data_IF_308666622314
#
_entry.id   IF_308666622314
#
_cell.length_a   1.000
_cell.length_b   1.000
_cell.length_c   1.000
_cell.angle_alpha   90.00
_cell.angle_beta   90.00
_cell.angle_gamma   90.00
#
_symmetry.space_group_name_H-M   'P 1'
#
loop_
_entity.id
_entity.type
_entity.pdbx_description
1 polymer ?
#
# COMPACT_ATOMS: atom_id res chain seq x y z
N UNK A 1 -6.61 12.16 -13.83
CA UNK A 1 -7.26 11.50 -12.98
C UNK A 1 -6.93 9.93 -12.50
N UNK A 2 -7.37 9.15 -13.29
CA UNK A 2 -7.16 7.87 -13.18
C UNK A 2 -6.02 7.22 -12.89
N UNK A 3 -5.17 8.04 -13.87
CA UNK A 3 -3.49 7.45 -14.09
C UNK A 3 -2.76 7.38 -12.78
N UNK A 4 -3.32 8.12 -12.05
CA UNK A 4 -3.00 8.61 -10.69
C UNK A 4 -3.08 7.40 -9.77
N UNK A 5 -4.60 6.69 -9.84
CA UNK A 5 -5.19 5.84 -9.04
C UNK A 5 -4.33 4.23 -9.48
N UNK A 6 -4.20 4.25 -10.85
CA UNK A 6 -3.37 3.14 -11.48
C UNK A 6 -1.70 3.07 -10.69
N UNK A 7 -1.48 4.26 -10.60
CA UNK A 7 -0.15 4.27 -10.51
C UNK A 7 0.40 4.07 -8.57
N UNK A 8 -1.03 4.55 -7.95
CA UNK A 8 -1.02 3.69 -6.44
C UNK A 8 -1.45 2.56 -6.43
N UNK A 9 -2.15 1.34 -7.18
CA UNK A 9 -2.35 0.61 -7.25
C UNK A 9 -0.24 -0.51 -7.83
N UNK A 10 -0.37 0.11 -8.14
CA UNK A 10 1.37 0.04 -8.91
C UNK A 10 2.13 -0.29 -7.82
N UNK A 11 2.33 1.59 -6.76
CA UNK A 11 3.30 1.75 -6.03
C UNK A 11 2.77 0.78 -4.73
N UNK A 12 1.92 0.47 -4.46
CA UNK A 12 2.04 -0.66 -3.46
C UNK A 12 2.29 -1.42 -3.39
N UNK A 13 2.71 -1.88 -4.34
CA UNK A 13 3.45 -3.53 -4.26
C UNK A 13 4.82 -3.09 -4.30
N UNK A 14 5.47 -2.30 -4.51
CA UNK A 14 6.96 -1.72 -4.16
C UNK A 14 7.37 -1.77 -2.53
N UNK A 15 6.25 -1.51 -1.98
CA UNK A 15 6.61 -1.36 -0.50
C UNK A 15 6.76 -2.71 0.44
N UNK A 16 5.74 -3.58 -0.15
CA UNK A 16 5.86 -5.31 -0.16
C UNK A 16 6.98 -6.02 -0.51
N UNK A 17 7.70 -5.70 -1.32
CA UNK A 17 8.70 -6.35 -1.98
C UNK A 17 10.16 -5.73 -1.85
N UNK A 18 10.19 -4.44 -1.36
CA UNK A 18 11.32 -3.84 -0.84
C UNK A 18 12.53 -4.83 -0.25
N UNK A 19 13.68 -4.17 -0.74
CA UNK A 19 15.12 -4.80 -0.62
C UNK A 19 15.16 -6.61 -1.16
N UNK A 20 14.92 -6.93 -1.67
CA UNK A 20 14.87 -8.22 -2.19
C UNK A 20 14.21 -8.55 -3.90
N UNK A 21 13.85 -7.53 -3.96
CA UNK A 21 13.64 -7.33 -5.56
C UNK A 21 14.11 -7.00 -6.54
N UNK A 22 14.43 -7.31 -7.34
CA UNK A 22 15.29 -6.73 -8.55
C UNK A 22 14.10 -5.44 -9.21
N UNK A 23 15.12 -4.25 -9.44
CA UNK A 23 14.31 -3.16 -9.93
C UNK A 23 13.52 -3.39 -11.52
N UNK A 24 14.59 -4.11 -12.60
CA UNK A 24 13.61 -4.80 -13.68
C UNK A 24 12.81 -5.45 -13.36
N UNK A 25 12.55 -6.50 -12.68
CA UNK A 25 11.64 -7.13 -12.13
C UNK A 25 10.21 -6.05 -11.24
N UNK A 26 10.68 -5.26 -10.86
CA UNK A 26 9.66 -4.43 -10.68
C UNK A 26 8.81 -3.85 -11.22
N UNK A 27 9.57 -3.19 -12.51
CA UNK A 27 8.81 -2.71 -13.50
C UNK A 27 8.30 -3.60 -14.44
N UNK A 28 8.44 -4.99 -14.85
CA UNK A 28 7.92 -5.74 -15.15
C UNK A 28 6.70 -6.24 -14.82
N UNK A 29 6.39 -5.90 -13.20
CA UNK A 29 5.15 -5.79 -12.48
C UNK A 29 4.61 -5.23 -12.65
N UNK A 30 4.54 -3.66 -12.30
CA UNK A 30 3.89 -2.60 -12.95
C UNK A 30 3.54 -3.00 -14.16
N UNK A 31 4.28 -3.08 -15.18
CA UNK A 31 3.25 -3.34 -16.58
C UNK A 31 2.14 -4.39 -16.40
N UNK A 32 2.54 -5.53 -15.88
CA UNK A 32 1.41 -6.27 -15.42
C UNK A 32 0.43 -5.94 -14.52
N UNK A 33 0.70 -5.19 -13.69
CA UNK A 33 -0.48 -4.85 -12.79
C UNK A 33 -1.27 -3.49 -13.63
N UNK A 34 -0.29 -2.69 -14.31
CA UNK A 34 -1.15 -1.44 -15.16
C UNK A 34 -1.40 -1.45 -16.17
N UNK A 35 -1.45 -2.71 -16.98
CA UNK A 35 -1.09 -2.68 -18.54
C UNK A 35 -2.68 -4.06 -18.43
N UNK A 36 -2.72 -4.92 -17.38
CA UNK A 36 -3.19 -6.27 -17.10
C UNK A 36 -4.39 -6.37 -16.37
N UNK A 37 -4.17 -6.65 -15.14
CA UNK A 37 -5.11 -6.53 -13.74
C UNK A 37 -5.60 -5.01 -13.64
N UNK A 38 -5.27 -4.59 -13.24
CA UNK A 38 -6.02 -2.79 -12.97
C UNK A 38 -6.66 -2.69 -13.97
N UNK A 39 -6.70 -2.41 -15.51
CA UNK A 39 -7.80 -2.09 -16.28
C UNK A 39 -9.01 -2.66 -16.38
N UNK A 40 -8.93 -4.13 -15.92
CA UNK A 40 -10.22 -4.85 -16.29
C UNK A 40 -10.84 -4.78 -15.25
N UNK A 41 -10.37 -5.06 -14.48
CA UNK A 41 -10.81 -4.62 -12.72
C UNK A 41 -11.44 -3.46 -12.70
N UNK A 42 -10.70 -2.25 -13.35
CA UNK A 42 -11.84 -0.82 -13.31
C UNK A 42 -12.31 -0.98 -14.24
N UNK A 43 -12.75 -1.29 -15.17
CA UNK A 43 -13.87 -1.74 -16.23
C UNK A 43 -15.03 -2.47 -15.79
N UNK A 44 -14.85 -3.62 -14.86
CA UNK A 44 -15.82 -4.06 -14.27
C UNK A 44 -16.81 -3.54 -13.18
N UNK A 45 -15.58 -2.20 -12.95
CA UNK A 45 -16.56 -1.91 -11.58
C UNK A 45 -17.27 -0.14 -11.66
N UNK A 46 -16.16 0.13 -12.40
CA UNK A 46 -16.35 1.99 -12.97
C UNK A 46 -16.51 2.21 -14.03
N UNK A 47 -17.09 1.37 -15.10
CA UNK A 47 -16.93 1.63 -16.39
C UNK A 47 -18.56 2.22 -17.18
N UNK A 48 -19.65 2.25 -15.92
CA UNK A 48 -20.82 2.48 -16.25
C UNK A 48 -20.79 3.90 -15.42
N UNK A 49 -20.47 4.49 -14.63
CA UNK A 49 -20.01 5.60 -14.02
C UNK A 49 -19.91 6.82 -14.50
N UNK A 50 -18.52 6.07 -15.69
CA UNK A 50 -17.88 7.56 -17.01
C UNK A 50 -18.79 8.24 -17.46
N UNK A 51 -19.63 7.32 -18.43
CA UNK A 51 -20.57 7.88 -19.03
C UNK A 51 -22.17 8.70 -18.45
N UNK A 52 -22.43 8.21 -17.33
CA UNK A 52 -23.58 8.83 -16.54
C UNK A 52 -23.21 10.15 -15.85
N UNK A 53 -21.50 10.18 -15.50
CA UNK A 53 -21.20 11.90 -15.00
C UNK A 53 -20.44 12.72 -15.99
N UNK A 54 -20.76 12.08 -17.06
CA UNK A 54 -20.43 13.33 -18.64
C UNK A 54 -21.79 14.10 -18.20
N UNK A 55 -21.15 15.31 -18.27
CA UNK A 55 -22.49 16.15 -18.67
C UNK A 55 -22.22 17.12 -20.30
N UNK A 56 -23.27 17.49 -21.06
CA UNK A 56 -23.13 18.58 -21.92
C UNK A 56 -23.28 17.45 -22.99
N UNK A 57 -23.61 18.77 -24.34
CA UNK A 57 -24.26 17.95 -25.61
C UNK A 57 -23.41 16.84 -26.21
N UNK A 58 -22.12 16.98 -25.85
CA UNK A 58 -21.25 16.00 -26.49
C UNK A 58 -21.12 14.34 -25.45
N UNK A 59 -21.51 14.70 -24.27
CA UNK A 59 -22.00 13.25 -23.56
C UNK A 59 -23.59 12.85 -24.08
N UNK A 60 -24.12 13.53 -24.05
CA UNK A 60 -25.60 13.11 -24.71
C UNK A 60 -24.94 12.49 -25.88
N UNK A 61 -24.43 12.52 -26.81
CA UNK A 61 -23.93 11.99 -28.11
C UNK A 61 -23.60 11.08 -28.37
N UNK A 62 -22.77 10.70 -27.54
CA UNK A 62 -21.45 9.53 -27.54
C UNK A 62 -22.83 8.52 -26.54
N UNK A 63 -23.46 8.87 -25.98
CA UNK A 63 -24.48 8.14 -25.12
C UNK A 63 -25.79 7.54 -26.49
N UNK A 64 -26.17 8.79 -27.09
CA UNK A 64 -27.18 8.44 -28.16
C UNK A 64 -26.92 7.23 -29.21
N UNK A 65 -25.15 7.45 -29.58
CA UNK A 65 -24.68 6.57 -30.70
C UNK A 65 -24.02 5.58 -30.48
N UNK A 66 -24.03 5.54 -29.38
CA UNK A 66 -23.59 4.05 -28.36
C UNK A 66 -24.29 2.96 -28.50
N UNK A 67 -24.80 2.43 -29.62
CA UNK A 67 -26.14 0.93 -29.33
C UNK A 67 -25.38 0.22 -28.63
N UNK A 68 -24.50 -0.49 -27.98
CA UNK A 68 -24.21 -0.93 -27.05
C UNK A 68 -23.43 -0.43 -26.28
N UNK A 69 -23.90 -0.54 -24.52
CA UNK A 69 -23.02 0.07 -24.01
C UNK A 69 -22.40 -1.28 -23.31
N UNK A 70 -21.00 -1.08 -23.35
CA UNK A 70 -20.38 -2.03 -22.71
C UNK A 70 -19.85 -1.67 -20.70
N UNK A 71 -20.96 -1.81 -20.36
CA UNK A 71 -21.09 -1.23 -18.99
C UNK A 71 -20.27 -2.70 -18.16
N UNK A 72 -19.50 -2.49 -16.89
CA UNK A 72 -18.86 -3.24 -16.31
C UNK A 72 -20.18 -3.86 -15.54
N UNK A 73 -19.83 -5.27 -15.57
CA UNK A 73 -21.13 -6.09 -14.73
C UNK A 73 -21.22 -6.15 -13.67
N UNK A 74 -20.15 -5.90 -12.91
CA UNK A 74 -20.01 -5.37 -11.23
C UNK A 74 -20.53 -4.20 -10.97
N UNK A 75 -20.63 -2.93 -11.67
CA UNK A 75 -21.28 -1.80 -11.64
C UNK A 75 -22.82 -2.38 -12.02
N UNK A 76 -23.46 -2.64 -13.11
CA UNK A 76 -24.59 -3.29 -13.41
C UNK A 76 -25.20 -4.08 -12.61
N UNK A 77 -24.20 -4.50 -11.47
CA UNK A 77 -25.32 -5.34 -10.40
C UNK A 77 -25.35 -4.23 -8.97
N UNK A 78 -25.05 -3.27 -9.23
CA UNK A 78 -24.89 -2.38 -8.42
C UNK A 78 -23.64 -2.34 -7.36
N UNK A 79 -22.81 -2.80 -7.29
CA UNK A 79 -21.14 -2.83 -7.10
C UNK A 79 -20.99 -1.03 -6.77
N UNK A 80 -20.30 -0.72 -5.31
CA UNK A 80 -20.12 0.55 -5.22
C UNK A 80 -18.22 0.74 -4.26
N UNK A 81 -17.58 1.12 -5.19
CA UNK A 81 -16.30 1.90 -4.49
C UNK A 81 -15.87 3.10 -4.89
N UNK A 82 -16.60 4.17 -4.28
CA UNK A 82 -16.57 5.63 -4.58
C UNK A 82 -14.75 5.86 -5.06
N UNK A 83 -14.07 5.66 -4.38
CA UNK A 83 -12.49 6.34 -4.46
C UNK A 83 -11.03 4.77 -4.87
N UNK A 84 -12.00 3.43 -4.52
CA UNK A 84 -11.16 2.79 -4.69
C UNK A 84 -10.42 1.64 -3.70
N UNK A 85 -11.63 1.41 -2.51
CA UNK A 85 -10.74 0.75 -1.25
C UNK A 85 -10.42 -0.27 -1.58
N UNK A 86 -11.34 -1.19 -2.92
CA UNK A 86 -11.08 -2.29 -3.35
C UNK A 86 -9.67 -2.51 -4.62
N UNK A 87 -10.73 -1.62 -5.72
CA UNK A 87 -10.17 -1.00 -7.00
C UNK A 87 -9.08 -0.61 -7.33
N UNK A 88 -8.47 -0.03 -6.44
CA UNK A 88 -7.15 0.79 -6.09
C UNK A 88 -6.56 -0.14 -4.87
N UNK A 89 -6.89 0.16 -3.68
CA UNK A 89 -6.22 -0.43 -2.73
C UNK A 89 -5.60 -2.16 -2.34
N UNK A 90 -7.05 -2.52 -2.76
CA UNK A 90 -7.07 -4.27 -2.33
C UNK A 90 -6.57 -4.56 -3.25
N UNK A 91 -6.76 -4.29 -5.03
CA UNK A 91 -5.62 -4.95 -5.57
C UNK A 91 -4.48 -5.18 -6.02
N UNK A 92 -4.05 -3.53 -5.68
CA UNK A 92 -2.77 -3.55 -5.74
C UNK A 92 -2.07 -4.24 -4.20
N UNK A 93 -2.49 -4.35 -3.22
CA UNK A 93 -2.74 -5.41 -1.94
C UNK A 93 -2.17 -6.99 -2.59
N UNK A 94 -3.54 -7.22 -3.39
CA UNK A 94 -3.38 -8.81 -4.16
C UNK A 94 -1.82 -9.13 -4.63
N UNK A 95 -1.81 -8.26 -5.36
CA UNK A 95 -0.35 -8.15 -6.14
C UNK A 95 0.65 -8.35 -5.73
N UNK A 96 0.53 -7.13 -4.60
CA UNK A 96 1.72 -7.38 -3.61
C UNK A 96 2.13 -8.70 -2.80
N UNK A 97 0.97 -9.34 -2.26
CA UNK A 97 0.65 -10.71 -1.92
C UNK A 97 1.01 -11.81 -2.31
N UNK A 98 0.80 -12.02 -3.91
CA UNK A 98 1.58 -12.93 -5.20
C UNK A 98 3.12 -12.50 -4.85
N UNK A 99 3.73 -11.30 -5.00
CA UNK A 99 5.13 -11.12 -5.11
C UNK A 99 5.72 -11.64 -4.28
N UNK A 100 4.98 -11.17 -2.94
CA UNK A 100 5.50 -11.67 -1.59
C UNK A 100 5.88 -13.18 -1.27
N UNK A 101 5.22 -13.75 -1.99
CA UNK A 101 4.52 -15.17 -1.58
C UNK A 101 6.07 -16.01 -2.74
N UNK A 102 5.81 -15.78 -3.55
CA UNK A 102 6.64 -15.65 -4.68
C UNK A 102 8.24 -15.43 -4.53
N UNK A 103 8.61 -14.82 -3.91
CA UNK A 103 10.31 -14.02 -3.93
C UNK A 103 10.15 -14.80 -2.19
N UNK A 104 9.54 -14.58 -1.27
CA UNK A 104 10.38 -15.53 -0.02
C UNK A 104 10.03 -14.62 0.80
N UNK A 105 10.60 -14.73 1.84
CA UNK A 105 11.03 -13.62 2.96
C UNK A 105 11.98 -12.75 2.70
N UNK A 106 12.72 -12.37 3.44
CA UNK A 106 14.60 -11.45 3.45
C UNK A 106 15.31 -12.26 4.47
N UNK A 107 16.75 -12.50 3.66
CA UNK A 107 17.72 -13.46 4.35
C UNK A 107 17.28 -13.02 5.92
N UNK A 108 17.08 -13.69 6.88
CA UNK A 108 17.56 -13.53 8.34
C UNK A 108 16.39 -13.52 8.74
N UNK A 109 15.08 -12.82 8.30
CA UNK A 109 14.22 -11.61 8.93
C UNK A 109 13.29 -12.58 9.81
N UNK A 110 13.31 -13.99 9.69
CA UNK A 110 12.36 -14.84 10.89
C UNK A 110 13.60 -15.68 11.64
N UNK A 111 14.87 -15.06 11.83
CA UNK A 111 15.73 -15.94 12.17
C UNK A 111 15.94 -16.00 13.85
N UNK A 112 16.08 -16.61 14.96
CA UNK A 112 16.25 -16.64 16.16
C UNK A 112 17.14 -15.44 16.52
N UNK A 113 18.20 -15.03 15.58
CA UNK A 113 19.86 -14.73 15.48
C UNK A 113 19.34 -13.40 15.10
N UNK A 114 18.15 -12.90 14.90
CA UNK A 114 17.94 -11.60 13.77
C UNK A 114 16.44 -10.75 14.69
N UNK A 115 15.74 -11.93 15.39
CA UNK A 115 14.83 -11.18 16.07
C UNK A 115 15.15 -9.86 16.55
N UNK A 116 14.16 -9.05 16.90
CA UNK A 116 14.14 -7.52 16.51
C UNK A 116 14.68 -6.46 16.04
N UNK A 117 15.80 -7.50 14.73
CA UNK A 117 16.92 -6.23 14.14
C UNK A 117 16.30 -5.81 13.19
N UNK A 118 15.20 -6.16 12.00
CA UNK A 118 14.79 -5.68 11.42
C UNK A 118 13.64 -4.52 11.48
N UNK A 119 14.43 -3.23 11.67
CA UNK A 119 13.95 -2.26 11.77
C UNK A 119 13.68 -1.47 10.70
N UNK A 120 13.24 -0.08 10.43
CA UNK A 120 13.11 1.04 9.27
C UNK A 120 14.16 1.92 9.39
N UNK A 121 14.87 2.15 8.20
CA UNK A 121 15.75 2.46 8.10
C UNK A 121 15.74 4.15 8.79
N UNK A 122 14.46 4.91 8.56
CA UNK A 122 14.21 6.36 8.84
C UNK A 122 13.00 6.63 9.37
N UNK A 123 12.67 6.40 10.39
CA UNK A 123 11.43 6.83 10.94
C UNK A 123 10.43 8.12 10.81
N UNK A 124 11.85 9.27 10.71
CA UNK A 124 11.20 10.69 10.94
C UNK A 124 10.60 10.70 9.20
N UNK A 125 11.15 9.60 8.41
CA UNK A 125 10.87 9.97 6.81
C UNK A 125 9.72 9.02 6.57
N UNK A 126 9.44 7.99 7.06
CA UNK A 126 8.46 7.29 6.98
C UNK A 126 6.95 8.17 7.57
N UNK A 127 7.23 8.79 8.92
CA UNK A 127 6.59 9.98 9.45
C UNK A 127 6.05 10.79 8.44
N UNK A 128 6.86 11.43 8.04
CA UNK A 128 6.81 12.60 6.77
C UNK A 128 5.75 12.21 5.95
N UNK A 129 6.18 10.54 5.26
CA UNK A 129 5.16 10.23 4.43
C UNK A 129 4.35 10.11 4.34
N UNK A 130 4.07 9.77 5.57
CA UNK A 130 2.84 9.00 6.18
C UNK A 130 1.91 10.38 6.27
N UNK A 131 1.74 11.57 6.48
CA UNK A 131 1.69 12.87 6.54
C UNK A 131 1.30 13.49 4.89
N UNK A 132 2.42 13.09 4.28
CA UNK A 132 2.38 13.39 3.10
C UNK A 132 0.99 12.28 1.87
N UNK A 133 0.59 11.31 2.56
CA UNK A 133 -0.09 10.45 2.13
C UNK A 133 -1.44 10.66 2.35
N UNK A 134 -1.62 11.13 3.65
CA UNK A 134 -2.61 11.89 4.43
C UNK A 134 -3.32 13.20 3.70
N UNK A 135 -2.07 13.82 3.61
CA UNK A 135 -2.98 15.25 2.97
C UNK A 135 -3.60 14.85 1.46
N UNK A 136 -2.58 14.20 0.53
CA UNK A 136 -2.81 13.50 -0.51
C UNK A 136 -4.22 12.83 -0.72
N UNK A 137 -4.73 12.00 0.62
CA UNK A 137 -5.79 11.90 0.66
C UNK A 137 -6.73 12.47 0.75
N UNK A 138 -7.16 14.05 0.73
CA UNK A 138 -7.95 14.50 0.72
C UNK A 138 -8.00 14.77 -1.06
N UNK A 139 -7.10 14.76 -1.64
CA UNK A 139 -6.96 15.03 -3.21
C UNK A 139 -7.35 13.52 -3.92
N UNK A 140 -7.27 12.24 -3.11
CA UNK A 140 -7.89 11.22 -3.17
C UNK A 140 -8.84 11.08 -3.31
N UNK A 141 -9.92 11.31 -2.24
CA UNK A 141 -11.13 11.00 -1.84
C UNK A 141 -12.05 12.39 -2.25
N UNK A 142 -11.71 13.46 -1.69
CA UNK A 142 -12.74 14.74 -2.82
C UNK A 142 -12.78 15.01 -3.99
N UNK A 143 -10.72 14.61 -4.85
CA UNK A 143 -11.12 14.40 -6.15
C UNK A 143 -11.96 13.32 -6.94
N UNK A 144 -12.32 12.20 -6.50
CA UNK A 144 -13.08 11.61 -6.78
C UNK A 144 -14.85 11.67 -6.65
N UNK A 145 -14.95 13.01 -6.64
CA UNK A 145 -16.41 13.48 -6.58
C UNK A 145 -16.57 14.09 -7.78
N UNK A 146 -15.83 14.60 -8.55
CA UNK A 146 -15.15 14.73 -9.96
C UNK A 146 -15.83 16.20 -9.80
N UNK A 147 -16.33 16.89 -8.86
CA UNK A 147 -16.86 18.28 -8.88
C UNK A 147 -16.53 18.93 -7.76
N UNK A 148 -16.42 20.45 -7.92
CA UNK A 148 -16.18 21.00 -6.40
C UNK A 148 -17.64 21.38 -5.84
N UNK A 149 -18.21 20.77 -5.06
CA UNK A 149 -19.51 20.72 -4.99
C UNK A 149 -19.83 20.41 -3.36
N UNK A 150 -21.38 20.78 -2.76
CA UNK A 150 -21.55 20.78 -1.54
C UNK A 150 -21.31 19.53 -0.46
N UNK A 151 -20.91 18.45 -1.73
CA UNK A 151 -20.61 17.01 -0.92
C UNK A 151 -18.95 16.67 -0.62
N UNK A 152 -18.28 17.12 -1.18
CA UNK A 152 -16.96 17.18 -0.82
C UNK A 152 -16.58 17.90 0.77
N UNK A 153 -16.63 18.75 1.34
CA UNK A 153 -16.52 18.82 2.66
C UNK A 153 -16.72 17.92 3.61
N UNK A 154 -18.03 16.92 3.23
CA UNK A 154 -18.32 15.79 4.07
C UNK A 154 -17.39 14.81 3.57
N UNK A 155 -16.96 14.60 2.24
CA UNK A 155 -16.07 13.50 2.24
C UNK A 155 -14.17 13.59 2.72
N UNK A 156 -14.33 15.06 2.74
CA UNK A 156 -13.08 15.60 3.51
C UNK A 156 -12.97 15.22 5.26
N UNK A 157 -14.24 15.55 5.19
CA UNK A 157 -14.41 15.46 7.11
C UNK A 157 -13.70 13.78 7.26
N UNK A 158 -15.04 13.15 6.57
CA UNK A 158 -14.83 11.81 6.68
C UNK A 158 -13.27 11.03 6.42
N UNK A 159 -12.91 11.50 5.65
CA UNK A 159 -11.24 10.65 5.26
C UNK A 159 -10.66 11.21 6.82
N UNK A 160 -10.56 12.67 7.14
CA UNK A 160 -9.82 13.26 8.45
C UNK A 160 -9.95 11.90 9.61
N UNK A 161 -11.40 12.28 9.70
CA UNK A 161 -11.65 11.29 10.87
C UNK A 161 -11.50 9.89 11.02
N UNK A 162 -11.67 9.18 9.69
CA UNK A 162 -11.30 7.55 9.24
C UNK A 162 -9.71 7.91 9.98
N UNK A 163 -8.96 8.74 9.40
CA UNK A 163 -7.28 8.44 9.38
C UNK A 163 -6.70 8.57 11.22
N UNK A 164 -7.78 9.86 11.85
CA UNK A 164 -7.44 10.06 13.35
C UNK A 164 -7.78 9.07 13.92
N UNK A 165 -8.97 8.50 13.92
CA UNK A 165 -9.66 7.40 14.78
C UNK A 165 -8.75 6.01 14.55
N UNK A 166 -8.36 5.83 13.21
CA UNK A 166 -7.10 4.97 12.84
C UNK A 166 -5.89 4.79 13.55
N UNK A 167 -4.93 6.02 13.54
CA UNK A 167 -4.13 6.34 14.35
C UNK A 167 -4.51 6.38 15.82
N UNK A 168 -5.20 6.59 16.03
CA UNK A 168 -5.53 6.67 17.89
C UNK A 168 -5.43 4.66 18.09
N UNK A 169 -6.06 4.20 17.18
CA UNK A 169 -6.83 2.75 17.12
C UNK A 169 -4.96 2.27 17.21
N UNK A 170 -4.30 2.55 16.55
CA UNK A 170 -2.74 2.10 16.13
C UNK A 170 -1.90 2.32 17.27
N UNK A 171 -2.06 3.71 18.17
CA UNK A 171 -1.16 3.96 19.29
C UNK A 171 -2.00 2.90 20.56
N UNK A 172 -3.06 2.78 20.75
CA UNK A 172 -3.91 2.34 21.58
C UNK A 172 -3.58 0.74 21.61
N UNK A 173 -3.75 -0.08 20.55
CA UNK A 173 -3.03 -1.19 19.85
C UNK A 173 -1.91 -1.61 20.22
N UNK A 174 -0.68 -0.68 19.79
CA UNK A 174 0.44 -0.98 20.38
C UNK A 174 0.66 -0.63 22.11
N UNK A 175 0.22 -0.03 22.96
CA UNK A 175 -0.07 0.05 24.18
C UNK A 175 -0.48 -1.24 24.79
N UNK A 176 -1.11 -1.61 24.11
CA UNK A 176 -1.88 -2.87 24.49
C UNK A 176 -1.37 -4.55 24.29
N UNK A 177 -0.58 -4.38 23.20
CA UNK A 177 0.35 -5.59 22.81
C UNK A 177 1.63 -5.34 23.35
N UNK A 178 2.11 -4.10 23.32
CA UNK A 178 3.63 -4.16 23.75
C UNK A 178 4.37 -3.03 24.96
N UNK A 179 3.22 -2.71 25.66
CA UNK A 179 3.26 -1.80 26.64
C UNK A 179 4.14 -0.65 26.48
N UNK A 180 4.15 -0.15 25.17
CA UNK A 180 4.85 1.31 25.07
C UNK A 180 4.46 1.43 23.41
N UNK A 181 4.09 2.36 23.20
CA UNK A 181 4.16 3.45 21.84
C UNK A 181 4.84 2.38 20.47
N UNK A 182 4.55 1.77 19.63
CA UNK A 182 4.95 0.97 18.57
C UNK A 182 5.09 1.72 17.34
N UNK A 183 6.19 2.62 17.06
CA UNK A 183 6.55 3.48 15.93
C UNK A 183 5.57 2.80 14.56
N UNK A 184 5.76 1.30 13.99
CA UNK A 184 5.22 0.98 12.70
C UNK A 184 3.56 1.17 12.92
N UNK A 185 3.04 0.70 14.15
CA UNK A 185 1.45 0.82 14.60
C UNK A 185 0.86 2.47 14.38
N UNK A 186 1.54 3.13 14.82
CA UNK A 186 1.30 4.24 14.85
C UNK A 186 1.21 4.93 13.07
N UNK A 187 1.57 4.28 12.26
CA UNK A 187 1.64 5.08 11.03
C UNK A 187 0.93 3.75 10.30
N UNK A 188 0.93 2.43 10.48
CA UNK A 188 0.26 1.91 9.87
C UNK A 188 -1.56 1.60 10.18
N UNK A 189 -1.86 2.81 11.31
CA UNK A 189 -3.52 2.91 11.99
C UNK A 189 -4.37 4.06 10.81
N UNK A 190 -3.72 5.25 10.74
CA UNK A 190 -4.17 6.16 10.15
C UNK A 190 -4.21 5.78 8.73
N UNK A 191 -3.51 4.84 8.08
CA UNK A 191 -3.18 4.37 6.44
C UNK A 191 -4.06 3.32 6.34
N UNK A 192 -4.56 2.37 6.89
CA UNK A 192 -5.94 1.67 7.26
C UNK A 192 -6.84 1.89 6.94
N UNK A 193 -7.11 2.93 8.03
CA UNK A 193 -8.60 3.98 8.78
C UNK A 193 -8.76 4.91 6.79
N UNK A 194 -7.69 5.52 6.22
CA UNK A 194 -7.66 6.17 5.08
C UNK A 194 -8.12 4.75 4.27
N UNK A 195 -7.78 4.14 3.66
CA UNK A 195 -7.74 2.94 2.60
C UNK A 195 -9.53 2.27 3.12
N UNK A 196 -9.86 2.51 4.64
CA UNK A 196 -11.12 1.94 4.97
C UNK A 196 -12.32 2.47 4.32
N UNK A 197 -11.92 3.62 4.48
CA UNK A 197 -13.36 5.14 4.41
C UNK A 197 -13.35 5.48 2.77
N UNK A 198 -12.46 4.71 1.97
CA UNK A 198 -12.18 5.23 0.52
C UNK A 198 -13.05 4.98 0.01
N UNK A 199 -14.11 3.87 -0.05
CA UNK A 199 -15.08 3.23 -0.91
C UNK A 199 -16.45 3.90 -0.65
N UNK A 200 -16.59 3.99 0.32
CA UNK A 200 -18.18 5.20 1.08
C UNK A 200 -17.60 6.15 1.41
N UNK A 201 -16.93 7.42 1.70
CA UNK A 201 -16.56 8.53 2.35
C UNK A 201 -17.47 9.73 2.11
N UNK A 202 -18.08 9.30 0.78
CA UNK A 202 -18.99 10.14 0.03
C UNK A 202 -20.61 10.10 0.88
N UNK A 203 -20.91 8.48 0.96
CA UNK A 203 -22.11 8.07 1.48
C UNK A 203 -22.36 7.59 3.51
N UNK A 204 -21.16 7.93 4.07
CA UNK A 204 -21.51 7.91 5.42
C UNK A 204 -21.27 8.51 6.39
N UNK A 205 -22.14 9.02 7.47
CA UNK A 205 -22.12 9.90 8.00
C UNK A 205 -20.40 9.95 8.92
N UNK A 206 -20.50 11.03 9.49
CA UNK A 206 -18.97 10.86 10.42
C UNK A 206 -18.58 9.81 11.51
N UNK A 207 -19.95 9.98 12.23
CA UNK A 207 -19.88 8.73 13.16
C UNK A 207 -19.54 7.36 12.60
N UNK A 208 -20.05 7.39 11.63
CA UNK A 208 -19.84 5.66 10.38
C UNK A 208 -18.71 5.80 10.04
N UNK A 209 -17.93 6.94 9.86
CA UNK A 209 -16.55 6.98 9.34
C UNK A 209 -15.41 6.62 10.14
N UNK A 210 -15.88 6.90 11.76
CA UNK A 210 -14.79 6.87 12.66
C UNK A 210 -14.77 5.49 13.11
N UNK A 211 -16.66 4.65 13.13
CA UNK A 211 -16.03 3.18 13.16
C UNK A 211 -15.50 2.47 12.06
N UNK A 212 -15.57 2.89 10.88
CA UNK A 212 -14.96 2.43 9.69
C UNK A 212 -13.41 2.87 10.18
N UNK A 213 -13.28 3.40 9.83
CA UNK A 213 -11.40 3.62 10.54
C UNK A 213 -10.63 2.87 11.38
N UNK A 214 -11.54 2.45 12.74
CA UNK A 214 -10.98 1.77 13.97
C UNK A 214 -10.66 0.77 13.82
N UNK A 215 -12.40 -0.36 13.07
CA UNK A 215 -12.16 -1.43 12.52
C UNK A 215 -11.26 -1.85 11.82
N UNK A 216 -10.86 -0.90 10.51
CA UNK A 216 -10.06 -1.16 9.47
C UNK A 216 -8.62 -0.93 10.14
N UNK A 217 -8.44 -0.23 11.37
CA UNK A 217 -6.63 -0.19 11.67
C UNK A 217 -6.95 -1.55 12.12
N UNK A 218 -7.60 -1.64 13.00
CA UNK A 218 -7.66 -3.36 14.00
C UNK A 218 -7.76 -4.32 13.11
N UNK A 219 -8.27 -4.46 11.78
CA UNK A 219 -8.34 -5.61 11.00
C UNK A 219 -6.67 -5.13 10.38
N UNK A 220 -5.74 -4.08 10.06
CA UNK A 220 -4.54 -4.22 9.25
C UNK A 220 -3.64 -4.64 10.77
N UNK A 221 -3.99 -3.95 11.69
CA UNK A 221 -2.76 -5.02 12.67
C UNK A 221 -3.05 -6.92 12.90
N UNK A 222 -4.42 -6.65 12.74
CA UNK A 222 -4.75 -8.47 13.03
C UNK A 222 -4.22 -9.19 11.98
N UNK A 223 -3.82 -8.73 10.84
CA UNK A 223 -3.58 -9.20 9.70
C UNK A 223 -1.93 -9.45 9.33
N UNK A 224 -1.32 -8.00 9.98
CA UNK A 224 0.23 -7.90 10.10
C UNK A 224 0.47 -8.84 10.87
N UNK A 225 -0.10 -8.95 12.31
CA UNK A 225 0.46 -10.39 12.99
C UNK A 225 0.32 -11.41 12.79
N UNK A 226 -0.43 -11.73 11.73
CA UNK A 226 -0.84 -12.80 10.98
C UNK A 226 0.13 -13.75 9.80
N UNK A 227 0.23 -12.60 9.44
CA UNK A 227 1.63 -13.00 8.55
C UNK A 227 3.08 -12.82 8.74
N UNK A 228 3.21 -11.77 10.30
CA UNK A 228 4.49 -12.50 10.71
C UNK A 228 4.36 -14.15 11.58
N UNK A 229 3.01 -14.30 11.76
CA UNK A 229 3.11 -15.85 11.98
C UNK A 229 3.21 -16.73 10.62
N UNK A 230 3.24 -16.53 9.81
CA UNK A 230 3.43 -17.11 8.43
C UNK A 230 4.18 -17.08 7.70
N UNK A 231 5.78 -16.00 8.62
CA UNK A 231 6.28 -15.88 8.23
C UNK A 231 6.54 -15.04 6.55
N UNK A 232 5.22 -14.77 6.17
CA UNK A 232 5.15 -13.93 4.99
C UNK A 232 5.73 -12.56 5.41
N UNK A 233 6.84 -12.15 4.95
CA UNK A 233 7.49 -10.63 4.89
C UNK A 233 7.24 -9.62 4.03
N UNK A 234 6.29 -8.96 4.94
CA UNK A 234 5.87 -7.06 4.03
C UNK A 234 6.57 -6.03 5.13
N UNK A 235 7.71 -5.85 4.31
CA UNK A 235 8.19 -4.52 4.63
C UNK A 235 7.95 -3.40 4.97
N UNK A 236 6.83 -3.00 5.05
CA UNK A 236 6.08 -1.68 5.08
C UNK A 236 4.60 -1.92 5.86
N UNK A 237 3.85 -3.12 5.76
CA UNK A 237 2.75 -3.26 5.75
C UNK A 237 2.25 -2.82 4.88
N UNK A 238 2.67 -2.94 3.47
CA UNK A 238 1.82 -2.94 2.43
C UNK A 238 0.34 -3.51 2.28
N UNK A 239 0.33 -5.18 2.54
CA UNK A 239 -0.81 -5.88 2.33
C UNK A 239 -1.79 -5.71 3.31
N UNK A 240 -1.68 -5.46 5.06
CA UNK A 240 -2.19 -5.54 5.43
C UNK A 240 -3.12 -4.12 5.48
N UNK A 241 -2.52 -3.15 5.52
CA UNK A 241 -2.66 -2.14 4.90
C UNK A 241 -3.95 -1.70 3.72
N UNK A 242 -3.40 -2.02 2.49
CA UNK A 242 -4.18 -2.24 1.44
C UNK A 242 -5.18 -3.07 1.10
N UNK A 243 -5.06 -4.48 1.42
CA UNK A 243 -5.48 -5.74 1.31
C UNK A 243 -6.35 -5.23 2.41
N UNK A 244 -6.10 -6.08 3.21
CA UNK A 244 -7.14 -6.59 4.40
C UNK A 244 -8.53 -5.01 4.75
N UNK A 245 -7.63 -3.98 4.77
CA UNK A 245 -8.83 -2.99 5.08
C UNK A 245 -9.38 -2.31 3.81
N UNK A 246 -9.06 -2.35 2.15
CA UNK A 246 -9.44 -1.99 1.77
C UNK A 246 -10.47 -3.12 1.49
N UNK A 247 -10.71 -4.10 1.63
CA UNK A 247 -11.32 -5.57 1.60
C UNK A 247 -12.50 -4.91 2.51
N UNK A 248 -12.39 -4.97 3.88
CA UNK A 248 -13.26 -3.94 4.87
C UNK A 248 -13.75 -2.75 4.23
N UNK A 249 -12.91 -1.89 3.62
CA UNK A 249 -13.80 -0.69 3.49
C UNK A 249 -14.91 -0.48 3.00
N UNK A 250 -14.51 -1.41 1.36
CA UNK A 250 -15.81 -1.73 0.47
C UNK A 250 -16.90 -2.54 0.69
N UNK A 251 -16.52 -3.48 1.60
CA UNK A 251 -17.80 -4.76 2.83
C UNK A 251 -18.64 -3.44 3.18
N UNK A 252 -17.84 -2.37 4.23
CA UNK A 252 -18.41 -1.53 5.08
C UNK A 252 -19.36 -0.36 4.22
N UNK A 253 -19.65 -0.18 3.16
CA UNK A 253 -19.76 0.21 2.41
C UNK A 253 -21.63 -0.48 2.15
N UNK A 254 -21.85 -1.94 2.03
CA UNK A 254 -23.07 -2.38 2.28
C UNK A 254 -23.61 -2.43 3.84
N UNK A 255 -22.77 -2.17 4.75
CA UNK A 255 -23.63 -2.28 5.95
C UNK A 255 -23.43 -0.47 6.38
N UNK A 256 -23.14 0.28 5.83
CA UNK A 256 -22.99 1.55 6.61
C UNK A 256 -23.29 2.91 5.68
N UNK A 257 -23.51 2.73 4.21
CA UNK A 257 -23.46 3.66 3.77
C UNK A 257 -24.86 4.33 3.90
N UNK A 258 -25.36 5.01 3.01
CA UNK A 258 -26.84 5.60 3.08
C UNK A 258 -27.04 4.82 1.33
N UNK A 259 -28.04 4.52 1.98
CA UNK A 259 -28.51 3.44 0.30
C UNK A 259 -29.12 4.77 -0.75
N UNK A 260 -30.04 5.64 -0.13
CA UNK A 260 -30.29 6.72 -1.06
C UNK A 260 -29.20 7.79 -1.82
N UNK A 261 -28.33 7.83 -1.15
CA UNK A 261 -26.82 8.26 -1.83
C UNK A 261 -26.12 7.32 -2.26
N UNK A 262 -26.02 6.13 -2.38
CA UNK A 262 -25.69 5.11 -3.23
C UNK A 262 -26.62 5.20 -4.84
N UNK A 263 -28.03 5.53 -4.77
CA UNK A 263 -29.19 5.50 -6.00
C UNK A 263 -28.46 4.44 -6.62
N UNK A 264 -28.90 2.96 -6.08
CA UNK A 264 -28.73 1.66 -6.55
C UNK A 264 -30.20 1.09 -6.66
N UNK A 265 -30.76 1.49 -5.57
CA UNK A 265 -32.14 0.57 -6.10
C UNK A 265 -32.00 -0.50 -5.40
N UNK A 266 -30.88 -1.04 -4.23
CA UNK A 266 -31.04 -2.10 -3.96
C UNK A 266 -31.39 -2.21 -2.36
N UNK A 267 -31.91 -3.16 -1.71
CA UNK A 267 -32.07 -3.39 -0.65
C UNK A 267 -30.36 -3.23 0.49
N UNK A 268 -30.63 -3.16 1.50
CA UNK A 268 -29.05 -3.10 2.74
C UNK A 268 -28.41 -4.39 2.40
N UNK A 269 -29.59 -5.67 2.35
CA UNK A 269 -28.80 -7.01 2.42
C UNK A 269 -28.62 -7.34 0.63
N UNK A 270 -29.10 -6.91 -0.07
CA UNK A 270 -28.78 -7.08 -1.24
C UNK A 270 -27.61 -6.33 -1.65
N UNK A 271 -27.32 -4.89 -0.93
CA UNK A 271 -26.23 -4.14 -1.38
C UNK A 271 -24.93 -4.62 -0.75
N UNK A 272 -24.87 -5.64 0.43
CA UNK A 272 -24.14 -6.19 1.36
C UNK A 272 -23.55 -7.43 0.45
N UNK A 273 -24.70 -7.94 0.12
CA UNK A 273 -24.17 -9.18 -0.89
C UNK A 273 -23.53 -8.95 -2.15
N UNK A 274 -23.73 -7.72 -2.79
CA UNK A 274 -23.08 -7.57 -3.78
C UNK A 274 -21.33 -7.08 -4.08
N UNK A 275 -21.37 -5.84 -2.54
CA UNK A 275 -20.29 -5.66 -2.29
C UNK A 275 -19.08 -6.74 -2.01
N UNK A 276 -20.17 -8.02 -1.55
CA UNK A 276 -19.13 -9.14 -1.50
C UNK A 276 -18.90 -10.13 -2.37
N UNK A 277 -19.82 -9.84 -3.14
CA UNK A 277 -19.20 -10.65 -4.90
C UNK A 277 -18.18 -9.91 -5.50
N UNK A 278 -18.13 -8.48 -5.39
CA UNK A 278 -17.35 -8.00 -6.06
C UNK A 278 -15.77 -7.76 -5.24
N UNK A 279 -15.47 -7.48 -4.17
CA UNK A 279 -14.35 -8.20 -3.24
C UNK A 279 -13.99 -9.42 -3.60
N UNK A 280 -14.81 -10.22 -3.54
CA UNK A 280 -14.51 -11.89 -3.81
C UNK A 280 -13.97 -12.05 -5.08
N UNK A 281 -15.04 -11.33 -6.34
CA UNK A 281 -14.46 -11.60 -7.65
C UNK A 281 -13.14 -10.72 -8.15
N UNK A 282 -13.19 -9.56 -7.43
CA UNK A 282 -12.16 -8.70 -7.62
C UNK A 282 -10.93 -9.31 -7.26
N UNK A 283 -11.00 -9.85 -5.83
CA UNK A 283 -9.52 -10.42 -4.99
C UNK A 283 -9.36 -11.99 -5.95
N UNK A 284 -10.29 -12.66 -5.97
CA UNK A 284 -9.72 -14.11 -6.55
C UNK A 284 -9.23 -13.80 -8.24
N UNK A 285 -9.69 -12.34 -8.97
CA UNK A 285 -8.83 -12.52 -9.95
C UNK A 285 -7.15 -11.76 -10.11
N UNK A 286 -7.47 -10.72 -9.21
CA UNK A 286 -6.06 -10.03 -9.07
C UNK A 286 -4.96 -10.80 -8.08
N UNK A 287 -5.19 -12.19 -7.27
CA UNK A 287 -4.80 -12.86 -6.91
C UNK A 287 -4.21 -13.94 -7.41
N UNK A 288 -5.01 -14.72 -8.25
CA UNK A 288 -4.68 -15.78 -9.29
C UNK A 288 -3.90 -14.94 -10.58
N UNK A 289 -4.74 -14.17 -10.80
CA UNK A 289 -4.07 -13.62 -12.31
C UNK A 289 -2.62 -13.16 -12.13
N UNK A 290 -2.37 -12.45 -10.95
CA UNK A 290 -1.17 -12.35 -10.67
C UNK A 290 -0.03 -13.00 -10.17
N UNK A 291 -0.75 -13.64 -9.11
CA UNK A 291 0.29 -15.14 -8.99
C UNK A 291 0.60 -15.85 -10.51
N UNK A 292 0.05 -15.88 -11.12
CA UNK A 292 0.08 -17.04 -12.39
C UNK A 292 0.96 -16.18 -13.20
N UNK A 293 0.88 -15.12 -13.82
CA UNK A 293 1.45 -14.55 -14.71
C UNK A 293 2.74 -14.24 -13.67
N UNK A 294 3.28 -13.98 -12.23
CA UNK A 294 4.71 -13.80 -11.95
C UNK A 294 4.98 -14.97 -11.94
N UNK A 295 5.04 -16.35 -11.28
CA UNK A 295 4.94 -17.32 -11.93
C UNK A 295 6.26 -17.48 -12.69
N UNK A 296 5.34 -17.41 -14.13
CA UNK A 296 5.44 -17.45 -15.60
C UNK A 296 7.06 -16.47 -15.67
N UNK A 297 6.48 -15.52 -15.20
CA UNK A 297 7.85 -14.56 -15.42
C UNK A 297 8.61 -14.66 -14.52
N UNK A 298 8.77 -14.97 -13.43
CA UNK A 298 9.61 -15.80 -12.22
C UNK A 298 10.58 -16.54 -13.16
N UNK A 299 9.89 -17.82 -13.72
CA UNK A 299 10.55 -18.67 -14.29
C UNK A 299 11.37 -18.21 -15.76
N UNK A 300 11.37 -17.64 -16.18
CA UNK A 300 11.91 -16.88 -17.47
C UNK A 300 13.21 -15.68 -16.61
N UNK A 301 12.60 -14.87 -15.78
CA UNK A 301 13.55 -14.13 -15.06
C UNK A 301 13.39 -13.63 -13.72
N UNK A 302 14.03 -14.45 -13.12
CA UNK A 302 14.17 -14.59 -11.82
C UNK A 302 14.07 -13.01 -10.71
N UNK A 303 13.11 -13.09 -10.42
CA UNK A 303 12.21 -11.67 -9.93
C UNK A 303 13.42 -10.90 -8.31
N UNK A 304 13.71 -12.12 -7.83
CA UNK A 304 14.73 -12.10 -6.34
C UNK A 304 16.31 -11.92 -6.82
N UNK A 305 16.63 -11.11 -6.31
CA UNK A 305 18.56 -10.17 -6.14
C UNK A 305 19.08 -11.77 -6.07
N UNK A 306 20.43 -11.51 -5.93
CA UNK A 306 21.40 -12.92 -5.53
C UNK A 306 21.65 -12.33 -4.24
N UNK A 307 21.49 -13.27 -3.51
CA UNK A 307 22.23 -13.49 -1.79
C UNK A 307 23.19 -11.97 -1.63
N UNK A 308 23.82 -12.32 -2.15
CA UNK A 308 25.08 -11.32 -2.49
C UNK A 308 24.69 -9.99 -2.32
N UNK A 309 23.94 -9.44 -3.52
CA UNK A 309 23.23 -8.33 -3.62
C UNK A 309 21.75 -8.01 -2.53
N UNK A 310 21.47 -8.75 -2.01
CA UNK A 310 20.47 -8.42 -0.74
C UNK A 310 21.31 -7.90 0.50
N UNK A 311 22.60 -9.02 1.12
CA UNK A 311 22.75 -8.51 1.66
C UNK A 311 24.16 -7.48 1.57
N UNK A 312 24.73 -6.63 0.75
CA UNK A 312 25.04 -5.98 0.17
C UNK A 312 24.01 -4.11 0.06
N UNK A 313 22.55 -4.79 0.10
CA UNK A 313 21.77 -3.57 0.60
C UNK A 313 21.20 -3.07 -1.35
N UNK A 314 20.01 -2.91 -2.30
CA UNK A 314 19.80 -3.08 -3.46
C UNK A 314 20.30 -1.11 -3.36
N UNK A 315 20.35 -0.61 -3.11
CA UNK A 315 20.91 0.87 -3.27
C UNK A 315 22.66 0.68 -3.50
N UNK A 316 23.33 0.19 -3.30
CA UNK A 316 24.58 -0.22 -3.85
C UNK A 316 23.92 -1.39 -5.17
N UNK A 317 23.41 -2.73 -5.06
CA UNK A 317 23.72 -3.65 -5.82
C UNK A 317 23.10 -3.46 -7.42
N UNK A 318 21.62 -2.42 -7.19
CA UNK A 318 21.38 -2.18 -8.33
C UNK A 318 20.77 -0.55 -8.86
N UNK A 319 21.79 0.54 -7.72
CA UNK A 319 21.73 2.01 -7.96
C UNK A 319 22.76 2.32 -7.84
N UNK A 320 24.10 1.66 -7.69
CA UNK A 320 24.82 2.54 -7.58
C UNK A 320 25.21 3.88 -6.29
N UNK A 321 24.03 3.94 -5.46
CA UNK A 321 24.30 4.55 -4.33
C UNK A 321 24.97 4.64 -3.41
N UNK A 322 25.89 5.03 -3.24
CA UNK A 322 26.69 4.52 -2.12
C UNK A 322 26.86 5.83 -1.16
N UNK A 323 26.73 5.24 -0.23
CA UNK A 323 26.86 6.46 1.21
C UNK A 323 28.01 6.43 2.13
N UNK A 324 28.70 7.47 2.56
CA UNK A 324 29.67 7.74 3.54
C UNK A 324 29.71 6.80 4.69
N UNK A 325 28.03 6.93 4.96
CA UNK A 325 28.03 6.15 6.40
C UNK A 325 28.11 4.15 5.82
N UNK A 326 27.42 4.13 4.71
CA UNK A 326 27.43 2.36 4.46
C UNK A 326 28.95 2.26 4.16
N UNK A 327 30.42 2.81 3.53
CA UNK A 327 31.57 2.69 3.53
C UNK A 327 32.15 2.71 4.70
N UNK A 328 31.83 3.58 5.62
CA UNK A 328 32.34 3.54 7.01
C UNK A 328 32.05 2.33 7.61
N UNK A 329 30.64 1.59 7.44
CA UNK A 329 30.36 0.51 7.85
C UNK A 329 30.81 -0.98 7.39
N UNK A 330 31.41 -0.92 6.24
CA UNK A 330 31.67 -1.74 5.33
C UNK A 330 32.89 -2.06 5.43
N UNK A 331 33.99 -0.45 6.20
CA UNK A 331 35.06 -1.17 6.58
C UNK A 331 35.29 -1.62 7.88
N UNK A 332 34.33 -1.42 8.40
CA UNK A 332 34.18 -2.10 9.89
C UNK A 332 33.76 -3.21 10.03
N UNK A 333 33.35 -3.83 9.30
CA UNK A 333 32.55 -5.20 9.22
C UNK A 333 34.05 -5.91 8.64
N UNK A 334 34.69 -5.18 7.01
CA UNK A 334 36.19 -5.61 6.88
C UNK A 334 37.39 -6.23 7.94
N UNK A 335 37.58 -5.12 8.96
CA UNK A 335 38.41 -5.07 10.00
C UNK A 335 37.52 -6.17 11.13
N UNK A 336 36.74 -6.31 11.72
CA UNK A 336 35.77 -7.34 12.11
C UNK A 336 36.89 -8.62 11.85
N UNK A 337 36.59 -8.64 10.01
CA UNK A 337 36.60 -10.13 9.72
C UNK A 337 37.92 -10.22 9.43
N UNK A 338 38.78 -9.50 9.22
CA UNK A 338 40.27 -9.58 9.11
C UNK A 338 41.36 -9.09 9.95
N UNK A 339 41.00 -8.84 11.12
CA UNK A 339 41.81 -8.05 12.10
C UNK A 339 42.65 -7.22 11.74
N UNK A 340 42.36 -6.77 10.00
CA UNK A 340 43.57 -5.61 9.49
C UNK A 340 42.77 -4.32 10.22
N UNK A 341 43.83 -3.73 11.08
CA UNK A 341 43.40 -2.16 11.74
C UNK A 341 44.04 -1.34 11.10
N UNK A 342 44.49 -1.24 9.98
CA UNK A 342 45.21 -0.40 9.17
C UNK A 342 44.18 0.51 8.41
N UNK A 343 43.27 -0.32 7.90
CA UNK A 343 42.24 0.13 7.01
C UNK A 343 41.52 1.56 7.53
N UNK A 344 41.65 2.74 7.13
CA UNK A 344 40.66 3.91 7.49
C UNK A 344 39.39 4.14 7.01
N UNK A 345 38.40 4.60 7.68
CA UNK A 345 37.17 5.07 7.39
C UNK A 345 37.35 6.43 6.75
N UNK A 346 36.37 6.50 5.76
CA UNK A 346 36.12 8.07 4.82
C UNK A 346 36.03 9.23 5.75
N UNK A 347 36.66 10.15 5.64
CA UNK A 347 37.10 11.13 6.06
C UNK A 347 35.94 12.61 5.55
N UNK A 348 35.15 12.60 5.21
CA UNK A 348 34.15 13.49 4.53
C UNK A 348 33.99 14.23 5.70
N UNK A 349 34.53 15.62 5.74
CA UNK A 349 33.59 16.32 6.87
C UNK A 349 32.13 17.16 6.91
N UNK A 350 31.45 16.63 5.69
CA UNK A 350 30.59 17.59 4.99
C UNK A 350 29.32 16.71 5.27
N UNK A 351 29.49 14.95 5.64
CA UNK A 351 28.72 14.07 6.13
C UNK A 351 29.28 13.52 7.30
N UNK A 352 27.79 13.08 8.25
CA UNK A 352 27.91 12.25 9.94
C UNK A 352 29.01 11.19 10.00
N UNK A 353 28.44 10.16 8.76
CA UNK A 353 29.59 9.05 8.59
C UNK A 353 31.07 9.67 8.21
N UNK A 354 31.57 10.63 7.32
CA UNK A 354 32.85 11.26 7.35
C UNK A 354 33.31 11.77 9.02
N UNK A 355 32.45 12.37 9.25
CA UNK A 355 33.01 12.89 10.93
C UNK A 355 33.10 11.85 11.87
N UNK A 356 32.31 11.00 11.78
CA UNK A 356 32.76 9.85 12.50
C UNK A 356 33.78 8.72 12.22
N UNK A 357 33.88 8.85 10.73
CA UNK A 357 35.20 8.03 9.96
C UNK A 357 36.17 8.80 10.37
N UNK A 358 36.49 10.31 10.89
CA UNK A 358 37.49 11.40 11.20
C UNK A 358 37.91 10.74 12.47
N UNK A 359 37.28 10.65 13.23
CA UNK A 359 37.12 10.27 14.93
C UNK A 359 37.26 8.72 15.35
N UNK A 360 37.00 8.00 14.43
CA UNK A 360 37.45 6.34 14.30
C UNK A 360 38.65 6.47 13.99
N UNK A 361 39.26 7.35 12.76
CA UNK A 361 40.72 6.98 12.42
C UNK A 361 41.64 7.86 13.30
N UNK A 362 41.08 8.44 13.72
CA UNK A 362 41.95 9.33 15.36
C UNK A 362 42.14 8.30 16.46
N UNK A 363 40.74 7.41 16.83
CA UNK A 363 41.30 6.69 17.50
C UNK A 363 42.02 5.15 17.48
N UNK A 364 42.21 4.74 15.82
CA UNK A 364 43.09 3.85 15.19
C UNK A 364 44.47 4.31 15.13
N UNK A 365 45.16 5.38 15.62
CA UNK A 365 46.17 6.13 14.97
C UNK A 365 46.87 5.90 15.96
N UNK A 366 46.51 5.88 17.75
CA UNK A 366 46.91 6.06 18.96
C UNK A 366 47.26 4.33 19.13
#
# INVERSE_FOLDING_TARGET
FQAMFVATAATIISGAVAERMKFNGYLLITIIATGIIYPLVGHWAWSSNYLANMQGAEAQLLIATQTTRHTGWLSDMGFIDFAGSTIVHSVGGWIALSAVLILGPRIGRYSEANKGKFTGSSFPLAVLGTLILWFGWFGFNGGSNGAMDDAVPLILINTFLAAAFGLLTGLAASFIIYKKPDAFYVILGPLAGLVSITAGCNSMTSLTAIFVGIIGSLIAIGVNELLNKFEIDDVVGAIPVHLAAGVWGTLAVGFFSNLEILDTGLTRSEQIKVQFIGVVSIGLFAFLGSYILLKILNYFYPLRVSALHEELGLNIAEHNAVSVEHDLISILDKQSKTEDLTIRGPQDPFTTGGVIGLYYNKLMSK
#
